data_IF_062306995336
#
_entry.id   IF_062306995336
#
_cell.length_a   1.000
_cell.length_b   1.000
_cell.length_c   1.000
_cell.angle_alpha   90.00
_cell.angle_beta   90.00
_cell.angle_gamma   90.00
#
_symmetry.space_group_name_H-M   'P 1'
#
loop_
_entity.id
_entity.type
_entity.pdbx_description
1 polymer ?
#
# COMPACT_ATOMS: atom_id res chain seq x y z
N UNK A 1 2.32 8.58 -7.95
CA UNK A 1 2.48 9.66 -8.79
C UNK A 1 2.02 11.09 -8.27
N UNK A 2 2.94 12.12 -8.67
CA UNK A 2 2.23 13.44 -8.65
C UNK A 2 0.44 13.76 -8.90
N UNK A 3 -0.06 15.02 -8.70
CA UNK A 3 -1.15 15.25 -8.29
C UNK A 3 -1.56 15.36 -9.62
N UNK A 4 -2.59 15.42 -10.16
CA UNK A 4 -3.19 16.38 -11.42
C UNK A 4 -3.00 15.79 -12.49
N UNK A 5 -2.29 14.73 -12.58
CA UNK A 5 -1.58 13.80 -13.50
C UNK A 5 -2.85 13.14 -14.71
N UNK A 6 -4.14 12.88 -15.07
CA UNK A 6 -4.86 12.08 -14.88
C UNK A 6 -5.30 10.68 -14.66
N UNK A 7 -4.92 10.20 -13.31
CA UNK A 7 -4.97 8.82 -12.72
C UNK A 7 -6.37 8.56 -12.89
N UNK A 8 -7.26 9.08 -12.78
CA UNK A 8 -8.51 9.06 -12.56
C UNK A 8 -9.51 8.77 -14.16
N UNK A 9 -8.81 9.20 -15.20
CA UNK A 9 -8.71 8.74 -16.09
C UNK A 9 -8.47 7.62 -17.14
N UNK A 10 -7.09 7.23 -16.52
CA UNK A 10 -6.43 5.97 -16.47
C UNK A 10 -7.09 4.74 -15.91
N UNK A 11 -7.95 5.00 -14.86
CA UNK A 11 -8.74 4.14 -14.13
C UNK A 11 -9.56 3.94 -14.66
N UNK A 12 -10.55 5.02 -15.82
CA UNK A 12 -11.71 4.68 -16.45
C UNK A 12 -11.22 4.03 -17.49
N UNK A 13 -10.47 4.40 -18.36
CA UNK A 13 -9.64 3.03 -19.59
C UNK A 13 -9.60 1.92 -19.55
N UNK A 14 -8.66 1.88 -17.95
CA UNK A 14 -8.56 -0.02 -17.98
C UNK A 14 -10.12 -0.14 -17.65
N UNK A 15 -10.71 0.40 -16.74
CA UNK A 15 -11.75 -0.47 -16.44
C UNK A 15 -12.65 -0.56 -17.55
N UNK A 16 -12.74 0.13 -18.40
CA UNK A 16 -13.14 -0.09 -19.61
C UNK A 16 -13.05 -0.50 -20.98
N UNK A 17 -12.06 -1.08 -20.88
CA UNK A 17 -10.87 -1.98 -21.10
C UNK A 17 -11.12 -3.23 -21.04
N UNK A 18 -10.84 -3.18 -19.84
CA UNK A 18 -11.41 -4.93 -19.05
C UNK A 18 -13.02 -5.54 -19.52
N UNK A 19 -13.97 -4.38 -19.26
CA UNK A 19 -15.45 -4.07 -19.48
C UNK A 19 -15.52 -4.88 -20.76
N UNK A 20 -15.06 -4.31 -21.74
CA UNK A 20 -15.36 -4.31 -23.30
C UNK A 20 -14.27 -5.71 -23.88
N UNK A 21 -13.01 -6.31 -23.70
CA UNK A 21 -12.53 -6.60 -24.00
C UNK A 21 -12.28 -7.85 -23.68
N UNK A 22 -12.64 -8.19 -21.93
CA UNK A 22 -13.07 -9.69 -21.18
C UNK A 22 -14.17 -9.62 -20.68
N UNK A 23 -14.85 -10.29 -21.85
CA UNK A 23 -16.30 -10.40 -22.12
C UNK A 23 -16.28 -11.69 -20.70
N UNK A 24 -17.74 -11.30 -19.43
CA UNK A 24 -17.54 -12.02 -18.94
C UNK A 24 -17.28 -11.46 -17.45
N UNK A 25 -16.16 -10.90 -17.50
CA UNK A 25 -15.44 -10.63 -16.61
C UNK A 25 -15.35 -9.27 -15.27
N UNK A 26 -15.25 -9.61 -14.14
CA UNK A 26 -15.44 -8.78 -13.12
C UNK A 26 -14.37 -7.48 -12.76
N UNK A 27 -14.91 -6.32 -12.66
CA UNK A 27 -13.80 -5.30 -12.12
C UNK A 27 -14.58 -4.60 -10.96
N UNK A 28 -13.88 -4.56 -9.68
CA UNK A 28 -14.40 -4.10 -8.36
C UNK A 28 -12.94 -2.96 -8.42
N UNK A 29 -13.69 -1.71 -7.79
CA UNK A 29 -12.83 -0.34 -8.16
C UNK A 29 -13.61 0.32 -6.53
N UNK A 30 -12.62 0.53 -5.87
CA UNK A 30 -12.23 1.12 -4.45
C UNK A 30 -11.60 2.31 -4.43
N UNK A 31 -11.94 2.98 -3.52
CA UNK A 31 -11.13 4.16 -3.25
C UNK A 31 -10.97 4.63 -1.94
N UNK A 32 -10.45 5.10 -1.16
CA UNK A 32 -9.69 5.54 0.29
C UNK A 32 -11.13 6.14 1.03
N UNK A 33 -12.51 6.51 0.73
CA UNK A 33 -13.57 6.92 0.79
C UNK A 33 -15.01 7.10 -0.05
N UNK A 34 -16.22 6.84 0.64
CA UNK A 34 -17.20 6.82 -0.38
C UNK A 34 -17.21 7.77 -1.23
N UNK A 35 -16.85 9.01 -0.32
CA UNK A 35 -16.98 10.55 -1.05
C UNK A 35 -15.84 10.28 -2.58
N UNK A 36 -14.76 10.07 -2.52
CA UNK A 36 -13.77 9.89 -3.10
C UNK A 36 -14.06 8.64 -4.16
N UNK A 37 -15.25 7.60 -3.63
CA UNK A 37 -15.11 6.84 -4.67
C UNK A 37 -16.36 7.55 -5.69
N UNK A 38 -17.81 7.72 -5.55
CA UNK A 38 -18.59 7.75 -5.69
C UNK A 38 -18.33 9.29 -6.99
N UNK A 39 -18.28 10.63 -6.12
CA UNK A 39 -17.94 11.49 -6.55
C UNK A 39 -16.84 12.43 -7.71
N UNK A 40 -15.48 11.11 -7.60
CA UNK A 40 -14.36 11.53 -8.66
C UNK A 40 -14.40 10.08 -9.63
N UNK A 41 -13.77 8.99 -8.93
CA UNK A 41 -13.70 7.82 -9.53
C UNK A 41 -14.41 7.49 -10.34
N UNK A 42 -16.07 7.12 -9.70
CA UNK A 42 -17.19 6.66 -10.24
C UNK A 42 -17.66 7.64 -11.60
N UNK A 43 -17.83 9.01 -11.26
CA UNK A 43 -18.44 9.67 -12.45
C UNK A 43 -16.92 10.20 -13.47
N UNK A 44 -15.69 9.67 -12.92
CA UNK A 44 -15.08 9.72 -14.47
C UNK A 44 -15.31 8.37 -15.21
N UNK A 45 -15.56 7.19 -14.51
CA UNK A 45 -15.89 6.05 -15.32
C UNK A 45 -17.09 6.15 -15.91
N UNK A 46 -18.06 6.68 -15.53
CA UNK A 46 -19.22 6.94 -16.45
C UNK A 46 -19.26 7.86 -17.20
N UNK A 47 -18.69 9.02 -16.99
CA UNK A 47 -18.16 9.98 -18.29
C UNK A 47 -17.86 9.42 -19.22
N UNK A 48 -16.39 8.65 -18.99
CA UNK A 48 -15.19 7.57 -19.68
C UNK A 48 -16.49 7.13 -20.79
N UNK A 49 -17.33 6.05 -20.44
CA UNK A 49 -17.72 5.00 -20.70
C UNK A 49 -19.47 5.48 -21.23
N UNK A 50 -19.73 6.69 -21.33
CA UNK A 50 -21.07 7.33 -22.12
C UNK A 50 -20.14 7.77 -23.03
N UNK A 51 -19.04 7.94 -23.47
CA UNK A 51 -18.12 8.40 -24.60
C UNK A 51 -17.60 7.50 -25.43
N UNK A 52 -17.74 6.29 -24.56
CA UNK A 52 -17.28 4.80 -25.56
C UNK A 52 -18.79 4.78 -26.89
N UNK A 53 -17.79 3.64 -27.57
CA UNK A 53 -18.72 3.26 -28.94
C UNK A 53 -19.22 2.35 -28.50
N UNK A 54 -18.99 1.59 -27.19
CA UNK A 54 -19.84 0.52 -26.77
C UNK A 54 -20.96 0.97 -25.31
N UNK A 55 -21.08 2.44 -25.35
CA UNK A 55 -21.68 2.83 -24.19
C UNK A 55 -22.88 1.87 -24.25
N UNK A 56 -23.90 1.81 -25.20
CA UNK A 56 -24.92 0.80 -25.22
C UNK A 56 -25.31 -0.47 -25.01
N UNK A 57 -24.16 -1.03 -25.06
CA UNK A 57 -24.12 -2.10 -24.61
C UNK A 57 -24.17 -2.20 -22.70
N UNK A 58 -24.01 -1.45 -22.15
CA UNK A 58 -23.98 -1.39 -20.72
C UNK A 58 -25.13 -0.35 -20.12
N UNK A 59 -25.99 -0.90 -19.08
CA UNK A 59 -26.58 0.22 -18.72
C UNK A 59 -25.81 0.24 -16.67
N UNK A 60 -25.63 1.71 -16.62
CA UNK A 60 -25.17 1.81 -15.77
C UNK A 60 -26.08 2.37 -14.27
N UNK A 61 -25.72 2.01 -13.09
CA UNK A 61 -26.37 2.49 -11.67
C UNK A 61 -25.27 3.45 -11.24
N UNK A 62 -25.98 3.71 -9.95
CA UNK A 62 -24.63 4.40 -8.84
C UNK A 62 -24.05 3.87 -8.42
N UNK A 63 -23.59 2.49 -8.48
CA UNK A 63 -22.38 1.45 -8.06
C UNK A 63 -22.17 0.37 -9.18
N UNK A 64 -23.37 0.24 -10.46
CA UNK A 64 -23.03 -0.74 -10.87
C UNK A 64 -23.16 -0.46 -12.61
N UNK A 65 -22.30 -0.83 -13.04
CA UNK A 65 -22.29 -0.79 -14.55
C UNK A 65 -22.55 -2.25 -15.16
N UNK A 66 -23.61 -2.81 -15.82
CA UNK A 66 -23.70 -4.30 -16.01
C UNK A 66 -24.18 -4.28 -17.91
N UNK A 67 -23.56 -5.34 -17.68
CA UNK A 67 -24.56 -5.28 -19.44
C UNK A 67 -25.94 -5.54 -19.63
N UNK A 68 -25.97 -4.67 -20.53
CA UNK A 68 -27.92 -4.30 -21.28
C UNK A 68 -28.20 -5.84 -21.32
N UNK A 69 -29.73 -6.30 -21.44
CA UNK A 69 -30.32 -6.98 -21.72
C UNK A 69 -30.50 -7.79 -22.64
N UNK A 70 -29.96 -6.99 -24.12
CA UNK A 70 -30.11 -7.89 -25.70
C UNK A 70 -28.37 -8.11 -25.68
N UNK A 71 -27.37 -7.58 -24.87
CA UNK A 71 -26.02 -7.92 -25.30
C UNK A 71 -25.77 -9.10 -24.71
N UNK A 72 -26.12 -9.29 -22.71
CA UNK A 72 -26.66 -10.43 -22.02
C UNK A 72 -26.81 -12.07 -23.04
N UNK A 73 -28.10 -11.68 -23.50
CA UNK A 73 -28.52 -12.66 -24.23
C UNK A 73 -27.64 -13.18 -25.72
N UNK A 74 -27.64 -12.30 -26.24
CA UNK A 74 -26.24 -12.55 -27.29
C UNK A 74 -25.28 -13.40 -27.02
N UNK A 75 -24.53 -12.57 -26.11
CA UNK A 75 -23.35 -13.39 -24.94
C UNK A 75 -23.58 -14.93 -25.02
N UNK A 76 -24.71 -14.74 -24.09
CA UNK A 76 -24.51 -16.07 -23.79
C UNK A 76 -25.33 -17.36 -24.92
N UNK A 77 -25.99 -16.94 -25.68
CA UNK A 77 -26.26 -17.85 -26.90
C UNK A 77 -24.92 -18.01 -27.93
N UNK A 78 -24.38 -16.72 -28.32
CA UNK A 78 -23.91 -16.91 -29.65
C UNK A 78 -22.41 -17.16 -28.70
N UNK A 79 -22.13 -17.12 -27.95
CA UNK A 79 -20.47 -17.31 -27.23
C UNK A 79 -20.57 -18.20 -26.01
N UNK A 80 -21.45 -18.41 -25.56
CA UNK A 80 -21.71 -19.62 -24.27
C UNK A 80 -20.77 -19.24 -23.44
N UNK A 81 -21.07 -17.66 -22.93
CA UNK A 81 -20.26 -17.46 -22.22
C UNK A 81 -21.21 -16.54 -20.82
N UNK A 82 -20.98 -16.74 -19.60
CA UNK A 82 -22.30 -16.66 -18.69
C UNK A 82 -21.55 -15.08 -18.36
N UNK A 83 -22.73 -14.45 -18.81
CA UNK A 83 -22.85 -12.74 -17.98
C UNK A 83 -23.59 -12.44 -16.87
N UNK A 84 -23.58 -12.97 -15.49
CA UNK A 84 -23.90 -13.16 -14.50
C UNK A 84 -23.01 -12.36 -13.61
N UNK A 85 -22.00 -12.24 -14.02
CA UNK A 85 -20.68 -11.65 -12.96
C UNK A 85 -19.91 -10.26 -14.34
N UNK A 86 -20.47 -10.06 -15.41
CA UNK A 86 -19.65 -9.58 -15.71
C UNK A 86 -20.07 -7.74 -15.64
N UNK A 87 -19.23 -7.23 -15.57
CA UNK A 87 -19.53 -5.91 -15.38
C UNK A 87 -18.68 -5.26 -14.52
N UNK A 88 -18.93 -4.22 -13.89
CA UNK A 88 -18.05 -3.29 -12.82
C UNK A 88 -19.02 -2.75 -11.77
N UNK A 89 -18.16 -2.84 -10.34
CA UNK A 89 -19.19 -2.61 -9.28
C UNK A 89 -18.22 -1.68 -8.67
N UNK A 90 -18.26 -0.32 -7.84
CA UNK A 90 -18.10 0.21 -7.13
C UNK A 90 -18.23 -0.01 -5.80
N UNK A 91 -17.35 -0.77 -5.47
CA UNK A 91 -17.21 -1.35 -3.73
C UNK A 91 -16.53 -0.18 -2.83
N UNK A 92 -17.36 -0.45 -1.60
CA UNK A 92 -17.14 0.16 -0.45
C UNK A 92 -16.40 -0.39 0.51
N UNK A 93 -15.54 -0.19 1.63
CA UNK A 93 -14.62 -0.92 2.37
C UNK A 93 -14.95 -0.83 4.02
N UNK A 94 -14.92 -1.50 5.09
CA UNK A 94 -14.92 -0.56 6.01
C UNK A 94 -13.59 -1.65 6.51
N UNK A 95 -12.42 -1.09 7.85
CA UNK A 95 -11.46 -1.51 8.40
C UNK A 95 -12.00 -1.97 9.72
N UNK A 96 -13.63 -1.72 9.98
CA UNK A 96 -14.13 -2.27 11.10
C UNK A 96 -14.63 -3.63 10.90
N UNK A 97 -14.42 -3.94 9.56
CA UNK A 97 -15.34 -5.26 9.12
C UNK A 97 -14.51 -5.33 7.98
N UNK A 98 -13.47 -5.96 7.60
CA UNK A 98 -12.88 -6.88 6.53
C UNK A 98 -13.41 -7.24 5.33
N UNK A 99 -13.92 -8.48 6.01
CA UNK A 99 -14.39 -9.34 5.56
C UNK A 99 -15.11 -9.20 4.59
N UNK A 100 -16.32 -8.22 4.94
CA UNK A 100 -17.79 -8.10 4.18
C UNK A 100 -16.99 -7.42 2.82
N UNK A 101 -15.43 -7.09 2.49
CA UNK A 101 -15.01 -6.86 1.24
C UNK A 101 -14.66 -8.32 0.35
N UNK A 102 -14.62 -9.70 1.19
CA UNK A 102 -14.14 -10.69 0.52
C UNK A 102 -15.54 -11.20 -0.50
N UNK A 103 -15.23 -12.66 -1.54
CA UNK A 103 -16.09 -12.79 -2.12
C UNK A 103 -16.18 -12.32 -3.59
N UNK A 104 -15.40 -12.10 -4.66
CA UNK A 104 -15.16 -12.09 -5.22
C UNK A 104 -14.60 -13.19 -6.28
N UNK A 105 -14.92 -13.85 -6.95
CA UNK A 105 -14.57 -15.36 -7.44
C UNK A 105 -15.17 -15.06 -9.47
N UNK A 106 -14.72 -15.07 -10.20
CA UNK A 106 -14.87 -15.29 -11.27
C UNK A 106 -13.17 -15.60 -12.63
N UNK A 107 -13.92 -17.28 -13.18
CA UNK A 107 -12.99 -17.66 -13.85
C UNK A 107 -12.65 -17.08 -15.43
N UNK A 108 -13.61 -15.81 -15.79
CA UNK A 108 -13.36 -15.08 -16.63
C UNK A 108 -12.12 -14.27 -16.70
N UNK A 109 -12.43 -13.56 -15.79
CA UNK A 109 -11.02 -12.95 -15.23
C UNK A 109 -11.57 -11.45 -14.21
N UNK A 110 -10.58 -11.25 -13.32
CA UNK A 110 -11.20 -10.37 -12.07
C UNK A 110 -9.82 -9.04 -12.12
N UNK A 111 -10.29 -7.88 -12.23
CA UNK A 111 -9.80 -7.01 -12.10
C UNK A 111 -10.36 -6.01 -10.48
N UNK A 112 -8.86 -5.32 -9.95
CA UNK A 112 -9.24 -4.88 -8.84
C UNK A 112 -8.75 -3.74 -9.17
N UNK A 113 -9.01 -2.60 -8.29
CA UNK A 113 -8.49 -1.23 -8.89
C UNK A 113 -8.73 -0.31 -7.61
N UNK A 114 -7.67 0.01 -7.06
CA UNK A 114 -7.33 0.94 -5.73
C UNK A 114 -7.05 2.39 -6.63
N UNK A 115 -8.66 2.94 -6.48
CA UNK A 115 -7.89 4.53 -6.66
C UNK A 115 -7.38 5.60 -5.08
N UNK A 116 -6.73 5.82 -4.94
CA UNK A 116 -6.13 6.58 -3.95
C UNK A 116 -5.98 5.65 -2.58
N UNK A 117 -4.85 4.58 -3.48
CA UNK A 117 -4.27 3.41 -3.00
C UNK A 117 -4.00 3.81 -1.27
N UNK A 118 -3.13 4.54 -1.18
CA UNK A 118 -2.24 4.90 0.33
C UNK A 118 -2.72 5.12 1.40
N UNK A 119 -4.33 5.48 0.96
CA UNK A 119 -5.58 5.40 1.96
C UNK A 119 -6.49 4.53 2.40
N UNK A 120 -5.91 3.60 1.96
CA UNK A 120 -6.78 2.26 1.67
C UNK A 120 -6.44 1.26 3.08
N UNK A 121 -6.74 0.99 3.93
CA UNK A 121 -6.70 -0.14 5.10
C UNK A 121 -5.90 -1.11 4.85
N UNK A 122 -4.66 -1.68 5.59
CA UNK A 122 -3.83 -3.11 5.65
C UNK A 122 -5.13 -4.31 5.64
N UNK A 123 -5.75 -3.88 6.41
CA UNK A 123 -6.64 -5.22 6.60
C UNK A 123 -7.60 -5.52 5.21
N UNK A 124 -7.97 -4.42 4.45
CA UNK A 124 -8.58 -4.37 2.98
C UNK A 124 -7.69 -5.33 1.67
N UNK A 125 -6.40 -4.76 2.01
CA UNK A 125 -5.46 -5.61 1.36
C UNK A 125 -4.81 -6.85 1.60
N UNK A 126 -5.05 -7.39 2.57
CA UNK A 126 -5.10 -9.14 3.17
C UNK A 126 -6.36 -9.60 2.50
N UNK A 127 -7.51 -8.76 2.47
CA UNK A 127 -8.72 -9.58 2.10
C UNK A 127 -8.60 -9.57 0.69
N UNK A 128 -8.51 -8.66 -0.01
CA UNK A 128 -8.60 -8.60 -1.70
C UNK A 128 -7.67 -9.47 -2.37
N UNK A 129 -6.52 -8.89 -1.96
CA UNK A 129 -5.73 -10.67 -2.14
C UNK A 129 -6.44 -12.12 -2.56
N UNK A 130 -7.56 -11.96 -1.72
CA UNK A 130 -7.88 -13.51 -2.14
C UNK A 130 -9.08 -13.53 -3.41
N UNK A 131 -9.46 -12.21 -3.84
CA UNK A 131 -9.41 -12.14 -5.31
C UNK A 131 -9.02 -12.69 -6.26
N UNK A 132 -7.36 -13.37 -5.86
CA UNK A 132 -6.97 -13.51 -6.81
C UNK A 132 -6.30 -15.15 -6.55
N UNK A 133 -6.86 -16.06 -5.81
CA UNK A 133 -6.94 -17.73 -5.89
C UNK A 133 -7.34 -18.32 -6.88
N UNK A 134 -8.25 -17.48 -7.82
CA UNK A 134 -8.22 -18.49 -9.15
C UNK A 134 -7.36 -18.60 -10.47
N UNK A 135 -6.85 -19.43 -10.62
CA UNK A 135 -6.09 -19.59 -11.61
C UNK A 135 -6.93 -19.24 -13.39
N UNK A 136 -6.87 -17.65 -13.53
CA UNK A 136 -7.37 -17.48 -14.57
C UNK A 136 -6.36 -16.33 -15.52
N UNK A 137 -6.38 -15.93 -16.35
CA UNK A 137 -4.86 -15.11 -17.60
C UNK A 137 -5.63 -13.95 -17.18
N UNK A 138 -6.57 -13.61 -16.90
CA UNK A 138 -7.30 -12.02 -16.86
C UNK A 138 -7.38 -11.61 -14.96
N UNK A 139 -6.04 -11.81 -14.70
CA UNK A 139 -6.08 -11.30 -13.64
C UNK A 139 -5.53 -10.26 -12.91
N UNK A 140 -5.91 -9.07 -12.84
CA UNK A 140 -5.34 -7.77 -12.70
C UNK A 140 -5.09 -7.13 -11.10
N UNK A 141 -4.49 -6.49 -10.03
CA UNK A 141 -4.40 -5.31 -9.88
C UNK A 141 -3.82 -4.86 -9.77
N UNK A 142 -4.72 -3.05 -10.06
CA UNK A 142 -4.18 -2.35 -10.07
C UNK A 142 -4.25 -0.53 -8.86
N UNK A 143 -3.68 0.22 -8.63
CA UNK A 143 -3.09 0.66 -7.74
C UNK A 143 -2.90 1.75 -8.00
N UNK A 144 -3.34 3.23 -7.76
CA UNK A 144 -3.10 4.33 -8.12
C UNK A 144 -3.20 5.52 -6.89
N UNK A 145 -2.26 6.19 -6.88
CA UNK A 145 -2.15 6.46 -5.31
C UNK A 145 -1.32 7.87 -5.80
N UNK A 146 -1.25 9.48 -5.11
CA UNK A 146 -0.14 10.20 -4.82
C UNK A 146 0.31 9.13 -3.45
N UNK A 147 1.88 9.42 -3.09
CA UNK A 147 2.14 8.05 -1.92
C UNK A 147 2.17 9.27 -0.55
N UNK A 148 1.15 9.57 -0.02
CA UNK A 148 0.88 10.33 1.50
C UNK A 148 1.89 9.89 2.42
N UNK A 149 1.95 8.72 2.83
CA UNK A 149 2.23 8.01 3.44
C UNK A 149 3.50 6.98 3.69
N UNK A 150 4.23 6.85 4.66
CA UNK A 150 5.88 5.90 4.72
C UNK A 150 5.67 4.95 5.31
N UNK A 151 4.31 4.22 5.59
CA UNK A 151 3.84 3.30 5.90
C UNK A 151 2.30 2.70 4.84
N UNK A 152 2.13 1.77 5.79
CA UNK A 152 0.88 0.77 4.84
C UNK A 152 0.99 -0.11 4.02
N UNK A 153 0.55 -0.85 3.73
CA UNK A 153 0.71 -1.85 2.73
C UNK A 153 1.04 -0.92 0.83
N UNK A 154 0.43 0.00 0.68
CA UNK A 154 0.97 0.56 -0.69
C UNK A 154 2.40 1.00 -0.50
N UNK A 155 3.17 1.56 0.65
CA UNK A 155 4.49 2.18 0.67
C UNK A 155 5.13 0.91 0.84
N UNK A 156 4.86 -0.34 1.02
CA UNK A 156 5.30 -1.80 1.35
C UNK A 156 5.56 -2.36 -0.30
N UNK A 157 4.51 -1.57 -0.84
CA UNK A 157 5.16 -2.30 -2.51
C UNK A 157 5.97 -1.44 -3.00
N UNK A 158 6.46 -0.44 -2.96
CA UNK A 158 7.52 -0.28 -3.05
C UNK A 158 9.06 -0.32 -2.73
N UNK A 159 8.77 -0.70 -1.66
CA UNK A 159 9.58 -1.28 -0.56
C UNK A 159 9.69 -2.54 -0.56
N UNK A 160 9.58 -2.97 0.91
CA UNK A 160 9.49 -4.45 1.23
C UNK A 160 8.91 -6.11 0.13
N UNK A 161 7.90 -5.56 -0.35
CA UNK A 161 6.81 -6.27 -1.33
C UNK A 161 7.04 -5.61 -2.66
N UNK A 162 8.51 -5.45 -2.93
CA UNK A 162 8.87 -4.66 -4.48
C UNK A 162 8.76 -5.61 -5.28
N UNK A 163 9.55 -6.59 -4.64
CA UNK A 163 9.70 -7.94 -6.19
C UNK A 163 7.91 -8.57 -6.45
N UNK A 164 7.35 -8.13 -6.25
CA UNK A 164 5.77 -8.69 -6.52
C UNK A 164 4.50 -7.58 -7.37
N UNK A 165 5.03 -6.63 -7.67
CA UNK A 165 4.44 -5.44 -7.57
C UNK A 165 5.63 -4.67 -9.06
N UNK A 166 4.62 -4.40 -9.97
CA UNK A 166 5.18 -3.49 -10.67
C UNK A 166 5.09 -1.89 -10.84
N UNK A 167 5.82 -1.30 -10.26
CA UNK A 167 6.15 -0.11 -10.27
C UNK A 167 6.33 1.08 -10.47
N UNK A 168 5.54 2.23 -11.00
CA UNK A 168 5.85 3.23 -11.64
C UNK A 168 5.72 4.71 -10.75
N UNK A 169 6.67 5.54 -10.86
CA UNK A 169 6.38 6.61 -10.24
C UNK A 169 6.40 7.48 -10.78
N UNK A 170 5.65 8.81 -11.25
CA UNK A 170 5.25 9.83 -12.51
C UNK A 170 5.50 10.93 -11.55
N UNK A 171 6.44 11.56 -11.85
CA UNK A 171 6.82 13.22 -12.01
C UNK A 171 5.55 13.81 -12.62
N UNK A 172 4.43 14.81 -11.95
CA UNK A 172 3.83 15.22 -12.37
C UNK A 172 4.04 16.22 -13.70
N UNK A 173 5.44 16.67 -13.32
CA UNK A 173 6.28 17.94 -14.46
C UNK A 173 6.14 17.11 -16.15
N UNK A 174 6.51 15.92 -15.89
CA UNK A 174 6.93 14.86 -16.79
C UNK A 174 5.70 14.55 -17.67
N UNK A 175 4.57 15.40 -17.38
CA UNK A 175 3.48 14.58 -18.00
C UNK A 175 3.19 15.78 -18.93
N UNK A 176 2.37 15.25 -20.28
CA UNK A 176 2.44 16.85 -20.92
C UNK A 176 1.35 16.63 -20.94
N UNK A 177 0.70 18.29 -21.15
CA UNK A 177 -0.32 18.81 -21.12
C UNK A 177 -1.07 19.26 -19.03
N UNK A 178 -0.30 18.87 -18.32
CA UNK A 178 0.37 19.27 -17.15
C UNK A 178 0.40 21.33 -16.94
N UNK A 179 -0.55 21.95 -16.24
CA UNK A 179 0.30 23.13 -16.52
C UNK A 179 1.63 23.11 -15.28
N UNK A 180 2.91 23.25 -15.68
CA UNK A 180 4.10 22.87 -15.08
C UNK A 180 4.21 24.27 -13.99
N UNK A 181 3.90 25.25 -14.33
CA UNK A 181 3.81 26.77 -13.24
C UNK A 181 3.21 26.48 -11.79
N UNK A 182 2.10 25.24 -11.98
CA UNK A 182 1.28 24.93 -10.64
C UNK A 182 2.45 24.63 -9.99
N UNK A 183 3.21 23.36 -10.36
CA UNK A 183 3.65 22.59 -9.68
C UNK A 183 5.25 23.45 -9.20
N UNK A 184 5.95 24.30 -10.06
CA UNK A 184 6.76 25.05 -9.64
C UNK A 184 6.67 26.17 -8.53
N UNK A 185 5.52 26.48 -8.51
CA UNK A 185 4.93 27.23 -6.74
C UNK A 185 4.63 26.58 -6.18
N UNK A 186 4.62 25.28 -6.34
CA UNK A 186 4.35 24.86 -4.89
C UNK A 186 5.97 24.29 -4.45
N UNK A 187 7.21 23.45 -5.53
CA UNK A 187 8.36 23.80 -5.04
C UNK A 187 9.09 25.41 -4.40
N UNK A 188 8.47 26.36 -4.87
CA UNK A 188 9.25 27.61 -4.40
C UNK A 188 8.64 27.84 -2.85
N UNK A 189 7.40 27.76 -2.75
CA UNK A 189 6.57 28.01 -1.53
C UNK A 189 7.01 27.13 -0.57
N UNK A 190 7.14 25.71 -0.41
CA UNK A 190 7.04 24.62 0.78
C UNK A 190 8.64 24.09 0.64
N UNK A 191 9.79 24.74 -0.87
CA UNK A 191 11.19 24.07 -0.67
C UNK A 191 10.94 22.27 -1.20
N UNK A 192 11.98 22.19 -2.31
CA UNK A 192 12.30 20.97 -3.39
C UNK A 192 12.62 19.78 -2.33
N UNK A 193 12.75 20.13 -0.98
CA UNK A 193 13.18 18.72 -0.46
C UNK A 193 11.69 18.67 0.61
N UNK A 194 10.66 19.05 0.43
CA UNK A 194 9.15 19.46 1.46
C UNK A 194 8.39 18.18 0.72
N UNK A 195 8.01 17.21 2.04
CA UNK A 195 6.66 16.93 2.05
C UNK A 195 5.54 16.95 0.74
N UNK A 196 5.40 18.54 0.70
CA UNK A 196 4.44 18.86 -0.49
C UNK A 196 4.98 18.61 -1.92
N UNK A 197 6.50 19.10 -2.18
CA UNK A 197 7.07 18.89 -3.24
C UNK A 197 7.05 17.18 -3.60
N UNK A 198 7.38 16.35 -2.86
CA UNK A 198 7.94 14.94 -2.88
C UNK A 198 6.40 14.20 -3.64
N UNK A 199 5.36 14.74 -2.90
CA UNK A 199 4.23 14.13 -3.10
C UNK A 199 3.40 14.08 -3.64
N UNK A 200 3.15 15.37 -4.33
CA UNK A 200 2.22 16.64 -5.06
C UNK A 200 3.08 16.92 -6.71
N UNK A 201 4.08 16.58 -6.23
CA UNK A 201 5.08 16.81 -7.69
C UNK A 201 5.54 16.02 -7.92
N UNK A 202 6.42 14.94 -7.50
CA UNK A 202 7.45 13.96 -7.89
C UNK A 202 6.59 12.62 -7.49
N UNK A 203 6.10 12.46 -6.98
CA UNK A 203 4.80 11.73 -7.24
C UNK A 203 6.05 10.89 -6.17
N UNK A 204 6.47 11.04 -5.13
CA UNK A 204 7.46 9.95 -4.41
C UNK A 204 6.81 9.99 -2.90
N UNK A 205 7.55 9.13 -2.27
CA UNK A 205 6.75 9.32 -0.80
C UNK A 205 7.69 10.48 -0.28
N UNK A 206 6.65 11.38 1.27
CA UNK A 206 7.60 12.00 1.73
C UNK A 206 9.09 11.66 2.64
N UNK A 207 9.95 12.25 2.78
CA UNK A 207 11.40 11.87 3.01
C UNK A 207 11.18 11.99 5.12
N UNK A 208 10.02 12.30 5.42
CA UNK A 208 8.98 12.09 6.60
C UNK A 208 7.65 11.85 7.10
N UNK A 209 7.07 11.17 7.92
CA UNK A 209 5.93 11.85 7.70
C UNK A 209 5.96 13.04 8.85
N UNK A 210 4.86 13.68 8.99
CA UNK A 210 4.66 14.85 9.34
C UNK A 210 4.84 14.63 11.52
N UNK A 211 4.16 13.51 11.41
CA UNK A 211 4.39 12.81 12.88
C UNK A 211 5.45 12.64 13.54
N UNK A 212 6.75 12.03 12.45
CA UNK A 212 7.82 11.51 12.22
C UNK A 212 8.93 12.13 13.22
N UNK A 213 9.36 11.99 14.16
CA UNK A 213 10.48 12.76 15.08
C UNK A 213 11.80 12.28 14.62
N UNK A 214 12.06 11.31 13.84
CA UNK A 214 13.14 11.26 13.24
C UNK A 214 12.68 10.40 11.92
N UNK A 215 13.68 11.23 11.09
CA UNK A 215 13.23 10.88 9.40
C UNK A 215 13.81 9.62 9.26
N UNK A 216 13.09 8.86 8.12
CA UNK A 216 13.66 7.48 7.94
C UNK A 216 14.92 7.72 6.94
N UNK A 217 15.40 8.92 6.19
CA UNK A 217 16.69 8.78 5.70
C UNK A 217 17.84 8.97 6.89
N UNK A 218 17.46 9.83 8.25
CA UNK A 218 18.64 9.50 9.52
C UNK A 218 18.82 7.96 9.83
N UNK A 219 17.36 7.73 9.94
CA UNK A 219 17.85 5.48 10.38
C UNK A 219 18.86 5.73 9.27
N UNK A 220 18.65 5.09 8.19
CA UNK A 220 18.87 4.94 6.85
C UNK A 220 20.57 4.98 6.94
N UNK A 221 20.85 6.28 7.44
CA UNK A 221 22.08 7.28 7.73
C UNK A 221 22.49 6.31 8.81
N UNK A 222 22.36 6.26 10.23
CA UNK A 222 22.39 5.52 10.95
C UNK A 222 22.82 3.93 10.66
N UNK A 223 22.26 3.29 9.87
CA UNK A 223 22.13 1.87 9.94
C UNK A 223 23.42 1.44 9.38
N UNK A 224 23.74 2.54 8.11
CA UNK A 224 24.51 2.14 6.95
C UNK A 224 25.95 2.59 7.52
N UNK A 225 26.09 3.53 9.17
CA UNK A 225 27.11 4.10 9.14
C UNK A 225 28.10 3.18 10.07
N UNK A 226 29.37 2.24 9.76
CA UNK A 226 30.12 1.81 10.28
C UNK A 226 30.29 2.23 11.26
N UNK A 227 30.36 0.59 12.57
CA UNK A 227 29.95 0.97 13.80
C UNK A 227 31.44 1.29 14.25
N UNK A 228 32.30 2.30 14.86
CA UNK A 228 33.62 2.57 15.41
C UNK A 228 32.96 2.97 16.88
N UNK A 229 33.42 2.02 17.72
CA UNK A 229 32.83 2.10 19.48
C UNK A 229 34.25 2.79 20.01
N UNK A 230 33.87 3.17 20.47
CA UNK A 230 34.64 4.06 21.45
C UNK A 230 35.48 2.71 22.58
N UNK A 231 36.24 2.24 22.55
CA UNK A 231 36.93 1.37 23.24
C UNK A 231 36.90 1.42 24.41
N UNK A 232 37.18 2.84 25.09
CA UNK A 232 37.22 3.91 26.64
C UNK A 232 36.05 3.76 26.82
N UNK A 233 34.80 3.53 26.22
CA UNK A 233 33.94 4.02 27.17
C UNK A 233 32.34 2.67 27.45
N UNK A 234 32.41 2.86 28.37
CA UNK A 234 31.54 1.65 29.12
C UNK A 234 30.45 1.08 28.34
N UNK A 235 30.22 -0.37 28.35
CA UNK A 235 29.82 -0.84 28.25
C UNK A 235 28.16 -1.47 28.88
N UNK A 236 26.99 -0.71 27.92
CA UNK A 236 25.48 -0.90 28.70
C UNK A 236 24.52 -2.25 28.16
N UNK A 237 24.26 -2.76 28.84
CA UNK A 237 22.64 -3.68 28.25
C UNK A 237 22.06 -3.01 28.31
N UNK A 238 21.00 -3.03 27.49
CA UNK A 238 19.50 -2.93 27.90
C UNK A 238 18.69 -4.28 27.23
N UNK A 239 17.54 -4.27 28.06
CA UNK A 239 16.97 -5.72 28.13
C UNK A 239 15.36 -5.21 27.98
N UNK A 240 14.77 -5.48 26.90
CA UNK A 240 13.06 -5.45 26.89
C UNK A 240 12.61 -6.92 27.06
N UNK A 241 12.03 -7.29 28.16
CA UNK A 241 11.34 -8.45 28.41
C UNK A 241 10.10 -8.74 27.87
N UNK A 242 9.93 -9.54 26.91
CA UNK A 242 8.35 -10.07 26.69
C UNK A 242 8.24 -11.10 27.24
N UNK A 243 6.77 -10.98 28.10
CA UNK A 243 6.31 -11.74 28.76
C UNK A 243 5.30 -13.02 28.23
N UNK A 244 4.77 -12.90 27.62
CA UNK A 244 3.36 -13.62 26.64
C UNK A 244 2.86 -12.69 25.40
N UNK A 245 2.96 -13.85 24.08
CA UNK A 245 2.51 -13.63 22.78
C UNK A 245 3.38 -13.59 21.73
N UNK A 246 3.33 -13.19 20.69
CA UNK A 246 3.74 -12.66 19.73
C UNK A 246 5.00 -11.82 19.99
N UNK A 247 4.90 -11.29 20.93
CA UNK A 247 6.54 -10.10 20.83
C UNK A 247 8.10 -11.02 21.39
N UNK A 248 8.98 -10.41 21.47
CA UNK A 248 9.94 -10.46 21.12
C UNK A 248 10.96 -9.92 22.44
N UNK A 249 11.67 -11.04 23.01
CA UNK A 249 12.84 -10.23 24.17
C UNK A 249 13.93 -9.57 23.18
N UNK A 250 14.04 -8.18 23.84
CA UNK A 250 15.50 -7.90 22.85
C UNK A 250 16.57 -7.40 23.94
N UNK A 251 17.64 -8.31 23.62
CA UNK A 251 18.71 -7.53 24.30
C UNK A 251 19.79 -6.48 23.38
N UNK A 252 19.93 -5.56 23.63
CA UNK A 252 20.49 -4.24 23.43
C UNK A 252 22.05 -4.54 23.90
N UNK A 253 22.92 -4.36 23.27
CA UNK A 253 24.53 -4.13 23.82
C UNK A 253 25.26 -2.79 22.97
N UNK A 254 25.46 -1.75 24.16
CA UNK A 254 25.83 -0.62 23.70
C UNK A 254 27.41 -0.02 24.28
N UNK A 255 28.33 0.21 23.10
CA UNK A 255 29.42 0.93 23.83
C UNK A 255 29.04 1.91 23.30
N UNK A 256 29.52 3.25 24.06
CA UNK A 256 29.46 4.35 24.08
C UNK A 256 28.25 5.39 23.39
N UNK A 257 28.30 5.60 21.47
CA UNK A 257 27.19 6.15 21.17
C UNK A 257 26.88 5.08 20.22
N UNK A 258 27.55 3.83 19.80
CA UNK A 258 27.03 2.60 19.03
C UNK A 258 26.87 1.63 19.39
N UNK A 259 25.70 0.48 19.18
CA UNK A 259 25.05 -0.49 18.85
C UNK A 259 25.85 -1.69 18.42
N UNK A 260 26.49 -2.02 19.59
CA UNK A 260 27.47 -2.95 19.00
C UNK A 260 27.08 -4.66 19.16
N UNK A 261 25.55 -4.69 19.78
CA UNK A 261 24.94 -6.29 19.56
C UNK A 261 23.37 -6.07 19.52
N UNK A 262 22.93 -6.57 19.05
CA UNK A 262 21.12 -6.86 19.06
C UNK A 262 20.73 -8.18 19.07
N UNK A 263 20.28 -8.90 20.27
CA UNK A 263 19.92 -9.78 19.97
C UNK A 263 18.06 -10.26 20.41
N UNK A 264 17.40 -10.77 19.68
CA UNK A 264 16.18 -11.04 19.26
C UNK A 264 15.46 -12.56 19.60
N UNK A 265 15.27 -12.54 20.86
CA UNK A 265 14.49 -14.25 21.62
C UNK A 265 12.86 -13.97 21.48
N UNK A 266 12.29 -15.03 21.02
CA UNK A 266 10.40 -15.41 21.23
C UNK A 266 10.33 -16.83 21.60
N UNK A 267 9.11 -16.86 22.38
CA UNK A 267 8.24 -17.82 23.19
C UNK A 267 9.91 -18.43 24.34
N UNK A 268 10.63 -17.58 24.85
CA UNK A 268 11.25 -17.86 25.78
C UNK A 268 10.56 -17.72 27.15
N UNK A 269 10.81 -18.42 28.05
CA UNK A 269 10.00 -18.22 29.21
C UNK A 269 10.99 -17.08 30.56
N UNK A 270 10.24 -16.51 31.70
CA UNK A 270 11.32 -16.06 32.79
C UNK A 270 12.36 -16.71 32.80
N UNK A 271 12.93 -17.64 32.90
CA UNK A 271 13.80 -17.91 33.68
C UNK A 271 15.28 -18.36 32.16
N UNK A 272 14.51 -18.73 30.91
CA UNK A 272 15.18 -18.71 29.63
C UNK A 272 15.60 -17.07 29.59
N UNK A 273 15.15 -16.10 29.64
CA UNK A 273 15.11 -15.05 29.47
C UNK A 273 16.75 -14.97 30.62
N UNK A 274 15.99 -15.03 31.92
CA UNK A 274 17.69 -15.11 32.48
C UNK A 274 18.92 -14.96 32.18
N UNK A 275 18.86 -16.54 31.72
CA UNK A 275 19.74 -17.54 30.88
C UNK A 275 20.68 -16.81 29.75
N UNK A 276 19.24 -16.09 29.01
CA UNK A 276 19.93 -14.99 27.71
C UNK A 276 20.82 -13.80 28.52
N UNK A 277 20.31 -13.61 29.65
CA UNK A 277 20.67 -11.78 29.82
C UNK A 277 22.47 -12.28 30.77
N UNK A 278 22.22 -13.56 31.03
CA UNK A 278 23.54 -14.09 32.43
C UNK A 278 24.85 -14.35 30.82
N UNK A 279 24.19 -15.07 29.74
CA UNK A 279 25.37 -14.92 28.58
C UNK A 279 25.76 -13.55 27.65
N UNK A 280 24.78 -12.92 28.09
CA UNK A 280 25.53 -11.54 27.52
C UNK A 280 26.26 -10.77 28.44
N UNK A 281 25.95 -11.26 29.37
CA UNK A 281 26.81 -10.28 30.68
C UNK A 281 28.08 -11.15 30.92
N UNK A 282 28.01 -12.31 30.79
CA UNK A 282 29.81 -12.90 30.58
C UNK A 282 30.13 -12.42 29.08
N UNK A 283 29.87 -12.68 28.44
CA UNK A 283 30.06 -12.15 26.96
C UNK A 283 30.98 -10.63 26.94
N UNK A 284 30.13 -9.74 27.14
CA UNK A 284 29.98 -8.47 26.80
C UNK A 284 30.55 -7.90 28.40
N UNK A 285 30.72 -8.53 29.46
CA UNK A 285 31.03 -7.83 30.59
C UNK A 285 30.92 -6.27 31.46
N UNK A 286 29.01 -6.02 30.96
CA UNK A 286 28.75 -4.63 30.74
C UNK A 286 28.99 -3.84 32.37
N UNK A 287 29.44 -2.69 32.37
CA UNK A 287 29.32 -2.27 32.91
C UNK A 287 27.97 -1.69 34.25
N UNK A 288 26.74 -2.00 33.05
CA UNK A 288 25.42 -1.79 33.70
C UNK A 288 24.50 -2.62 32.60
N UNK A 289 23.42 -3.09 33.73
CA UNK A 289 22.76 -3.61 32.94
C UNK A 289 21.20 -3.01 33.43
N UNK A 290 20.69 -2.73 32.34
CA UNK A 290 19.22 -2.14 32.35
C UNK A 290 18.16 -2.82 32.22
N UNK A 291 17.14 -3.11 32.91
CA UNK A 291 15.63 -3.96 32.38
C UNK A 291 14.74 -2.85 32.55
N UNK A 292 13.60 -3.26 31.41
CA UNK A 292 12.59 -2.35 31.23
C UNK A 292 11.60 -3.49 32.64
N UNK A 293 11.13 -2.60 33.35
CA UNK A 293 9.87 -3.06 34.25
C UNK A 293 8.94 -3.04 34.30
N UNK A 294 8.50 -2.39 32.72
CA UNK A 294 7.11 -2.14 32.47
C UNK A 294 6.75 -3.17 31.86
N UNK A 295 7.15 -4.36 31.10
CA UNK A 295 6.82 -5.23 30.24
C UNK A 295 6.06 -7.18 30.88
#
# INVERSE_FOLDING_TARGET
>A
SGRGIGKSALVSWLTIWMLTTRIGSTTIVSANSEAQLRSVTWAEITKWLSMSIQSHWFEVSATRVLPAKWIAELVERDLKLGTRYWGVEGRLWSAENPDAYAGVHNFAGVMLVFDEASGIDDSIWSVAAGFFTENTPNRFWLCFSNPRRNSGYFYECFNSKRDFWRNKIVDARSVEGTDKAVYQQIIDEYGPDSSAAHVEVYGQFPNASDDQFISNSLVDEAMERPIIADQSAPIVVGVDPARFGADATVIAVRQGRDIIGIRRYRGDDTMEVVGRVIDVIEEFKPALVVIDEGG
#
